data_IF_557944898196
#
_entry.id   IF_557944898196
#
_cell.length_a   1.000
_cell.length_b   1.000
_cell.length_c   1.000
_cell.angle_alpha   90.00
_cell.angle_beta   90.00
_cell.angle_gamma   90.00
#
_symmetry.space_group_name_H-M   'P 1'
#
loop_
_entity.id
_entity.type
_entity.pdbx_description
1 polymer ?
#
# COMPACT_ATOMS: atom_id res chain seq x y z
N UNK A 1 19.71 12.43 -2.45
CA UNK A 1 20.02 11.36 -1.23
C UNK A 1 18.87 10.92 -0.51
N UNK A 2 18.08 9.96 -0.90
CA UNK A 2 17.30 9.51 -0.19
C UNK A 2 17.38 9.55 1.39
N UNK A 3 16.62 10.55 2.12
CA UNK A 3 16.81 10.15 3.46
C UNK A 3 16.55 8.91 4.25
N UNK A 4 16.01 8.40 3.70
CA UNK A 4 15.49 6.60 3.67
C UNK A 4 16.35 5.74 3.74
N UNK A 5 17.12 6.01 2.76
CA UNK A 5 18.32 4.83 2.40
C UNK A 5 18.95 4.03 3.48
N UNK A 6 19.00 3.21 3.74
CA UNK A 6 19.31 2.20 4.80
C UNK A 6 18.29 1.98 6.08
N UNK A 7 17.55 2.99 6.00
CA UNK A 7 16.51 2.99 7.53
C UNK A 7 15.61 2.36 7.01
N UNK A 8 15.07 1.79 8.13
CA UNK A 8 13.44 1.59 8.57
C UNK A 8 12.69 2.16 9.10
N UNK A 9 11.75 2.26 8.77
CA UNK A 9 10.40 3.34 9.19
C UNK A 9 8.76 2.95 9.56
N UNK A 10 8.42 3.67 10.01
CA UNK A 10 6.68 3.75 9.92
C UNK A 10 6.50 4.82 9.11
N UNK A 11 5.44 4.93 8.08
CA UNK A 11 4.68 5.45 7.58
C UNK A 11 3.55 5.29 6.81
N UNK A 12 2.61 6.49 6.66
CA UNK A 12 1.39 6.82 6.13
C UNK A 12 1.54 7.15 4.91
N UNK A 13 0.89 6.01 3.85
CA UNK A 13 1.09 6.33 2.60
C UNK A 13 -0.47 7.36 2.29
N UNK A 14 -0.28 8.14 1.59
CA UNK A 14 -0.62 9.01 0.28
C UNK A 14 -1.03 8.83 -1.35
N UNK A 15 -1.68 8.51 -2.06
CA UNK A 15 -1.65 8.01 -3.71
C UNK A 15 -1.48 9.75 -4.46
N UNK A 16 -0.60 10.40 -4.54
CA UNK A 16 -0.92 11.52 -5.26
C UNK A 16 -0.75 11.88 -6.50
N UNK A 17 -1.01 10.76 -7.33
CA UNK A 17 -1.64 11.19 -9.16
C UNK A 17 -3.02 11.12 -9.10
N UNK A 18 -3.21 11.96 -10.01
CA UNK A 18 -4.18 12.97 -10.49
C UNK A 18 -5.37 12.33 -10.68
N UNK A 19 -5.70 11.31 -10.54
CA UNK A 19 -7.16 10.56 -11.35
C UNK A 19 -7.73 9.74 -9.27
N UNK A 20 -7.01 10.14 -8.37
CA UNK A 20 -6.90 8.89 -7.45
C UNK A 20 -5.89 9.66 -6.21
N UNK A 21 -6.03 11.47 -6.01
CA UNK A 21 -5.90 11.67 -4.65
C UNK A 21 -6.44 10.94 -3.29
N UNK A 22 -5.17 10.65 -2.57
CA UNK A 22 -6.16 10.08 -0.87
C UNK A 22 -5.35 9.49 -0.73
N UNK A 23 -5.57 8.71 0.97
CA UNK A 23 -5.21 8.08 1.66
C UNK A 23 -5.23 6.62 1.42
N UNK A 24 -3.98 6.13 1.24
CA UNK A 24 -4.39 4.88 1.13
C UNK A 24 -4.96 3.50 2.24
N UNK A 25 -5.76 3.08 2.47
CA UNK A 25 -6.42 2.31 3.38
C UNK A 25 -6.62 1.10 3.32
N UNK A 26 -7.33 -0.09 3.89
CA UNK A 26 -7.43 -1.23 3.60
C UNK A 26 -8.90 -1.75 3.81
N UNK A 27 -9.31 -2.43 2.87
CA UNK A 27 -10.75 -2.36 2.92
C UNK A 27 -11.09 -3.51 3.78
N UNK A 28 -12.00 -3.02 4.67
CA UNK A 28 -12.69 -3.79 5.50
C UNK A 28 -14.16 -4.48 4.84
N UNK A 29 -14.54 -5.81 5.38
CA UNK A 29 -15.49 -6.27 4.27
C UNK A 29 -15.52 -7.33 5.20
N UNK A 30 -17.22 -7.74 5.60
CA UNK A 30 -17.88 -9.07 6.23
C UNK A 30 -17.61 -10.05 5.49
N UNK A 31 -17.54 -10.19 4.42
CA UNK A 31 -16.91 -11.27 3.57
C UNK A 31 -15.27 -11.35 3.93
N UNK A 32 -14.52 -12.42 4.06
CA UNK A 32 -13.12 -13.09 3.86
C UNK A 32 -12.97 -12.58 2.74
N UNK A 33 -13.35 -12.87 1.46
CA UNK A 33 -13.13 -12.06 0.26
C UNK A 33 -12.80 -10.66 -0.38
N UNK A 34 -11.59 -10.63 -0.42
CA UNK A 34 -11.12 -9.30 -0.16
C UNK A 34 -10.66 -8.20 1.18
N UNK A 35 -10.73 -8.78 2.17
CA UNK A 35 -10.66 -7.86 3.46
C UNK A 35 -8.77 -7.90 3.38
N UNK A 36 -9.11 -6.75 3.88
CA UNK A 36 -7.65 -6.66 3.78
C UNK A 36 -7.02 -5.70 2.55
N UNK A 37 -7.25 -5.53 1.12
CA UNK A 37 -6.76 -5.50 0.27
C UNK A 37 -6.90 -3.86 0.19
N UNK A 38 -5.43 -3.38 0.07
CA UNK A 38 -5.31 -1.91 0.00
C UNK A 38 -6.63 -1.12 -1.30
N UNK A 39 -6.89 -0.14 -0.86
CA UNK A 39 -7.83 0.72 -1.48
C UNK A 39 -7.02 2.36 -1.58
N UNK A 40 -7.35 3.03 -2.17
CA UNK A 40 -7.24 4.39 -2.33
C UNK A 40 -8.80 5.08 -1.59
N UNK A 41 -8.70 5.42 -0.44
CA UNK A 41 -10.15 6.10 0.21
C UNK A 41 -9.88 6.89 0.88
N UNK A 42 -11.92 6.87 0.15
CA UNK A 42 -12.48 8.37 1.13
C UNK A 42 -13.54 7.71 2.18
N UNK A 43 -13.20 6.69 2.24
CA UNK A 43 -14.35 6.05 3.38
C UNK A 43 -13.39 5.87 4.38
N UNK A 44 -12.40 6.52 4.93
CA UNK A 44 -11.21 6.72 5.84
C UNK A 44 -12.14 6.30 7.37
N UNK A 45 -11.65 4.88 7.52
CA UNK A 45 -11.93 3.87 9.24
C UNK A 45 -10.57 4.44 9.63
N UNK A 46 -9.81 5.47 9.72
CA UNK A 46 -9.12 5.54 10.58
C UNK A 46 -7.27 5.47 9.36
N UNK A 47 -6.57 6.05 9.85
CA UNK A 47 -4.87 6.04 9.01
C UNK A 47 -4.53 4.27 9.33
N UNK A 48 -4.23 4.28 7.91
CA UNK A 48 -3.27 3.19 7.71
C UNK A 48 -2.27 3.40 7.76
N UNK A 49 -1.02 2.85 8.98
CA UNK A 49 -0.05 2.96 9.39
C UNK A 49 1.27 1.51 8.82
N UNK A 50 1.90 1.64 7.77
CA UNK A 50 3.07 0.61 7.55
C UNK A 50 4.06 0.49 8.03
N UNK A 51 4.58 -0.39 8.21
CA UNK A 51 6.54 -0.47 8.52
C UNK A 51 6.87 -0.90 7.30
N UNK A 52 7.93 -0.43 7.18
CA UNK A 52 8.75 -0.81 6.00
C UNK A 52 10.15 -0.96 6.56
N UNK A 53 10.57 -2.24 6.46
CA UNK A 53 11.49 -2.98 7.13
C UNK A 53 12.52 -3.16 5.78
N UNK A 54 14.24 -2.17 5.98
CA UNK A 54 15.26 -2.83 5.29
C UNK A 54 15.22 -3.58 4.85
N UNK A 55 15.69 -3.99 3.63
CA UNK A 55 16.23 -5.23 3.42
C UNK A 55 17.71 -4.87 2.95
N UNK A 56 17.81 -4.09 1.39
CA UNK A 56 19.04 -3.76 0.93
C UNK A 56 18.56 -2.82 -0.30
N UNK A 57 19.53 -2.24 -0.56
CA UNK A 57 20.06 -1.91 -1.88
C UNK A 57 20.25 -2.29 -3.11
N UNK A 58 19.76 -2.38 -4.28
CA UNK A 58 20.02 -2.96 -5.23
C UNK A 58 19.95 -2.17 -6.65
N UNK A 59 20.96 -1.49 -7.23
CA UNK A 59 20.84 -0.74 -8.21
C UNK A 59 20.07 0.77 -7.64
N UNK A 60 19.11 1.52 -8.30
CA UNK A 60 18.32 3.06 -7.80
C UNK A 60 17.19 2.18 -7.07
N UNK A 61 16.84 0.97 -6.67
CA UNK A 61 15.49 0.19 -6.01
C UNK A 61 16.24 -0.05 -4.18
N UNK A 62 14.92 0.43 -3.65
CA UNK A 62 15.32 0.13 -2.06
C UNK A 62 14.65 -0.94 -2.11
N UNK A 63 15.25 -2.37 -1.12
CA UNK A 63 14.42 -3.07 -1.13
C UNK A 63 13.62 -3.24 0.51
N UNK A 64 12.32 -3.62 0.26
CA UNK A 64 12.08 -3.42 2.04
C UNK A 64 10.59 -4.44 1.91
N UNK A 65 10.46 -4.83 3.26
CA UNK A 65 9.37 -5.76 3.97
C UNK A 65 8.60 -4.80 4.12
N UNK A 66 7.02 -4.72 3.52
CA UNK A 66 6.08 -4.44 4.11
C UNK A 66 4.96 -4.57 4.58
N UNK A 67 4.96 -4.36 5.87
CA UNK A 67 3.90 -4.60 7.00
C UNK A 67 2.96 -3.60 7.37
N UNK A 68 1.79 -3.79 8.02
CA UNK A 68 0.68 -3.51 9.11
C UNK A 68 1.84 -3.45 10.57
N UNK A 69 1.69 -1.70 10.61
CA UNK A 69 2.56 -1.33 11.50
C UNK A 69 1.88 -1.39 12.82
N UNK A 70 2.70 -1.39 14.30
CA UNK A 70 2.30 -1.62 15.40
C UNK A 70 0.93 -0.49 15.84
N UNK A 71 -0.21 -1.13 16.01
CA UNK A 71 -1.33 -0.57 16.32
C UNK A 71 -2.78 0.12 15.64
N UNK A 72 -1.89 -0.65 14.62
CA UNK A 72 -3.36 -0.86 12.91
C UNK A 72 -3.63 -1.81 13.17
N UNK A 73 -5.07 -1.59 13.75
CA UNK A 73 -6.25 -2.72 13.48
C UNK A 73 -6.31 -3.87 12.92
N UNK A 74 -6.25 -4.88 13.81
CA UNK A 74 -6.29 -6.32 12.71
C UNK A 74 -5.58 -6.32 11.13
N UNK A 75 -4.36 -5.98 11.28
CA UNK A 75 -3.24 -5.76 10.34
C UNK A 75 -2.43 -5.88 10.93
N UNK A 76 -1.97 -5.75 12.10
CA UNK A 76 -0.65 -5.24 12.79
C UNK A 76 0.40 -6.55 12.76
N UNK A 77 1.52 -6.62 12.13
CA UNK A 77 2.12 -7.18 11.66
C UNK A 77 1.97 -8.33 10.71
N UNK A 78 0.94 -8.12 9.65
CA UNK A 78 0.64 -8.64 8.76
C UNK A 78 1.44 -8.53 7.93
N UNK A 79 1.89 -9.32 6.82
CA UNK A 79 2.65 -8.70 5.73
C UNK A 79 1.64 -8.18 4.26
N UNK A 80 2.38 -7.92 3.79
CA UNK A 80 1.65 -6.61 2.05
C UNK A 80 2.63 -7.52 1.29
N UNK A 81 1.35 -7.80 0.31
CA UNK A 81 1.71 -9.12 -0.86
C UNK A 81 0.53 -8.88 -1.77
N UNK A 82 0.80 -9.77 -2.74
CA UNK A 82 0.36 -10.09 -3.69
C UNK A 82 -0.84 -10.76 -4.19
N UNK A 83 -2.04 -10.72 -4.67
CA UNK A 83 -2.87 -11.79 -4.73
C UNK A 83 -3.03 -12.34 -6.02
N UNK A 84 -3.07 -13.69 -6.23
CA UNK A 84 -3.46 -14.50 -7.57
C UNK A 84 -3.99 -13.40 -9.10
N UNK A 85 -4.63 -12.25 -8.37
CA UNK A 85 -4.93 -11.32 -9.39
C UNK A 85 -4.18 -9.80 -9.45
N UNK A 86 -3.81 -9.72 -8.91
CA UNK A 86 -2.70 -9.07 -8.36
C UNK A 86 -3.07 -7.75 -7.88
N UNK A 87 -4.02 -7.88 -6.89
CA UNK A 87 -4.21 -7.05 -6.03
C UNK A 87 -3.55 -7.33 -4.61
N UNK A 88 -3.34 -6.05 -4.01
CA UNK A 88 -2.34 -5.46 -3.19
C UNK A 88 -2.96 -5.97 -1.92
N UNK A 89 -2.54 -6.56 -1.14
CA UNK A 89 -3.19 -6.25 -0.08
C UNK A 89 -2.76 -7.16 1.62
N UNK A 90 -2.94 -7.21 2.34
CA UNK A 90 -2.22 -8.13 3.42
C UNK A 90 -2.85 -9.26 3.47
N UNK A 91 -1.45 -10.63 3.71
CA UNK A 91 -1.83 -12.06 3.58
C UNK A 91 -1.41 -12.25 4.54
N UNK A 92 -1.42 -14.00 4.92
CA UNK A 92 -1.19 -14.89 5.85
C UNK A 92 0.53 -14.41 6.04
N UNK A 93 1.47 -14.54 6.95
CA UNK A 93 2.91 -14.03 6.96
C UNK A 93 3.63 -15.55 6.38
N UNK A 94 3.11 -16.82 6.57
CA UNK A 94 3.82 -18.12 5.85
C UNK A 94 3.69 -18.11 4.47
N UNK A 95 3.04 -17.15 3.79
CA UNK A 95 2.88 -17.41 2.49
C UNK A 95 3.40 -16.43 1.63
N UNK A 96 3.89 -15.80 2.16
CA UNK A 96 4.41 -14.07 1.66
C UNK A 96 5.96 -14.10 2.38
N UNK A 97 6.81 -14.28 0.85
CA UNK A 97 8.35 -14.31 1.07
C UNK A 97 8.83 -13.11 0.41
N UNK A 98 7.92 -12.29 -0.61
CA UNK A 98 8.39 -11.17 -1.43
C UNK A 98 8.91 -9.76 -0.97
N UNK A 99 9.88 -9.24 -1.18
CA UNK A 99 9.70 -7.99 -0.74
C UNK A 99 9.39 -7.34 -1.88
N UNK A 100 9.23 -5.87 -1.27
CA UNK A 100 9.06 -4.74 -2.32
C UNK A 100 9.84 -3.99 -2.69
N UNK A 101 9.97 -3.42 -3.78
CA UNK A 101 10.95 -2.31 -4.30
C UNK A 101 10.49 -0.98 -4.32
N UNK A 102 11.49 -0.28 -3.87
CA UNK A 102 10.81 1.34 -3.90
C UNK A 102 11.23 2.40 -4.69
N UNK A 103 10.88 2.96 -5.74
CA UNK A 103 11.73 3.73 -6.32
C UNK A 103 11.74 5.22 -6.22
N UNK A 104 12.52 5.44 -5.77
CA UNK A 104 12.15 6.99 -5.30
C UNK A 104 12.06 7.75 -6.40
N UNK A 105 11.07 9.19 -6.64
CA UNK A 105 11.05 10.05 -7.48
C UNK A 105 11.71 11.29 -7.07
N UNK A 106 11.41 11.92 -6.08
CA UNK A 106 11.44 13.22 -5.76
C UNK A 106 12.14 13.24 -3.88
N UNK A 107 13.22 13.82 -3.41
CA UNK A 107 12.80 14.41 -2.17
C UNK A 107 12.27 15.48 -1.62
N UNK A 108 10.81 15.34 -1.54
CA UNK A 108 10.04 16.65 -0.90
C UNK A 108 11.24 17.49 0.14
N UNK A 109 10.77 18.86 -0.09
CA UNK A 109 11.48 19.86 0.72
C UNK A 109 11.33 19.53 2.51
N UNK A 110 10.33 18.74 2.59
CA UNK A 110 9.87 18.46 4.10
C UNK A 110 11.19 17.35 4.47
N UNK A 111 11.21 17.05 5.70
CA UNK A 111 12.36 15.79 5.93
C UNK A 111 11.70 14.52 6.40
N UNK A 112 10.37 14.53 6.37
CA UNK A 112 9.57 13.13 6.72
C UNK A 112 8.75 12.88 5.59
N UNK A 113 9.03 13.44 4.59
CA UNK A 113 7.71 12.86 3.06
C UNK A 113 8.98 12.76 2.13
N UNK A 114 8.69 11.22 1.60
CA UNK A 114 9.50 11.46 0.03
C UNK A 114 8.06 10.66 -1.09
N UNK A 115 8.37 11.15 -2.27
CA UNK A 115 7.58 10.29 -3.79
C UNK A 115 8.21 9.53 -4.05
N UNK A 116 7.59 8.38 -4.80
CA UNK A 116 7.97 7.17 -5.05
C UNK A 116 6.90 6.38 -6.03
N UNK A 117 7.02 5.60 -6.66
CA UNK A 117 6.87 4.58 -7.25
C UNK A 117 7.38 3.19 -6.27
N UNK A 118 5.81 2.27 -6.32
CA UNK A 118 5.90 0.69 -5.43
C UNK A 118 6.10 0.02 -6.47
N UNK A 119 6.95 -0.96 -6.22
CA UNK A 119 6.76 -2.05 -7.10
C UNK A 119 7.12 -3.44 -6.39
N UNK A 120 6.25 -4.91 -6.86
CA UNK A 120 6.43 -5.88 -6.22
C UNK A 120 8.09 -6.14 -6.64
N UNK A 121 8.37 -7.71 -6.19
CA UNK A 121 9.06 -8.04 -6.35
C UNK A 121 10.02 -8.77 -7.44
N UNK A 122 9.05 -8.87 -8.61
CA UNK A 122 9.23 -9.12 -9.85
C UNK A 122 9.39 -7.61 -10.77
N UNK A 123 8.75 -6.53 -9.98
CA UNK A 123 9.50 -5.19 -10.70
C UNK A 123 8.09 -4.49 -11.52
N UNK A 124 7.06 -4.81 -11.25
CA UNK A 124 5.67 -4.33 -11.85
C UNK A 124 5.15 -3.22 -10.68
N UNK A 125 4.77 -2.10 -11.61
CA UNK A 125 4.06 -0.93 -10.65
C UNK A 125 3.17 -1.39 -10.08
N UNK A 126 2.65 -0.85 -9.04
CA UNK A 126 1.96 -0.73 -8.28
C UNK A 126 0.69 0.85 -8.53
N UNK A 127 -0.42 0.14 -9.43
CA UNK A 127 -1.28 1.28 -9.57
C UNK A 127 -3.17 1.10 -9.10
N UNK A 128 -3.39 2.18 -9.46
CA UNK A 128 -4.84 1.86 -9.01
C UNK A 128 -5.84 1.29 -10.33
N UNK A 129 -6.99 0.30 -10.17
CA UNK A 129 -8.33 0.28 -10.69
C UNK A 129 -9.19 0.19 -10.23
N UNK A 130 -9.71 1.21 -11.11
CA UNK A 130 -11.66 1.77 -10.51
C UNK A 130 -12.31 0.44 -10.68
N UNK A 131 -12.60 -0.03 -9.89
CA UNK A 131 -13.65 -1.05 -9.94
C UNK A 131 -15.18 -0.46 -9.12
N UNK A 132 -15.83 -1.18 -10.02
CA UNK A 132 -17.40 -1.09 -9.69
C UNK A 132 -17.79 -2.68 -9.07
N UNK A 133 -17.73 -3.04 -7.91
CA UNK A 133 -17.72 -4.77 -7.32
C UNK A 133 -18.89 -4.48 -6.47
N UNK A 134 -20.27 -4.08 -7.12
CA UNK A 134 -21.45 -4.37 -6.20
C UNK A 134 -21.88 -5.46 -6.25
N UNK A 135 -21.77 -6.53 -6.27
CA UNK A 135 -21.96 -8.38 -6.10
C UNK A 135 -20.86 -8.39 -4.96
N UNK A 136 -19.83 -8.12 -4.87
CA UNK A 136 -18.76 -9.16 -4.07
C UNK A 136 -18.26 -8.51 -3.10
N UNK A 137 -18.46 -7.33 -2.71
CA UNK A 137 -17.98 -6.04 -1.76
C UNK A 137 -19.61 -5.66 -1.04
N UNK A 138 -19.10 -6.48 0.15
CA UNK A 138 -20.58 -5.53 1.01
C UNK A 138 -19.88 -4.84 2.49
N UNK A 139 -20.25 -4.17 2.44
CA UNK A 139 -20.29 -3.48 3.88
C UNK A 139 -21.07 -3.33 5.05
N UNK A 140 -20.90 -3.44 6.40
CA UNK A 140 -22.19 -3.43 6.98
C UNK A 140 -23.37 -3.07 6.47
N UNK A 141 -23.71 -1.63 6.09
CA UNK A 141 -24.47 -0.93 5.22
C UNK A 141 -25.30 -1.95 4.07
N UNK A 142 -24.63 -3.12 3.58
CA UNK A 142 -24.73 -3.25 2.23
C UNK A 142 -24.15 -3.57 1.49
N UNK A 143 -24.15 -3.65 0.07
CA UNK A 143 -23.98 -4.04 -1.06
C UNK A 143 -22.83 -1.99 -1.31
N UNK A 144 -21.40 -2.27 -1.61
CA UNK A 144 -20.73 -1.37 -1.93
C UNK A 144 -21.18 -1.09 -3.52
N UNK A 145 -21.90 0.39 -3.27
CA UNK A 145 -22.37 1.23 -4.36
C UNK A 145 -21.43 2.14 -4.81
N UNK A 146 -20.53 2.44 -4.54
CA UNK A 146 -19.37 3.26 -5.13
C UNK A 146 -18.28 2.53 -5.70
N UNK A 147 -17.57 3.15 -6.83
CA UNK A 147 -16.69 2.83 -7.32
C UNK A 147 -15.60 2.84 -6.41
N UNK A 148 -14.80 1.73 -6.38
CA UNK A 148 -13.54 1.81 -5.01
C UNK A 148 -12.28 1.66 -6.06
N UNK A 149 -11.05 2.28 -6.14
CA UNK A 149 -9.65 2.15 -6.66
C UNK A 149 -8.76 1.36 -5.45
N UNK A 150 -9.05 0.28 -6.17
CA UNK A 150 -8.00 -0.98 -5.67
C UNK A 150 -6.64 -0.66 -5.75
N UNK A 151 -5.55 -1.11 -5.47
CA UNK A 151 -4.33 -1.13 -6.10
C UNK A 151 -4.07 -2.35 -6.67
N UNK A 152 -3.56 -2.56 -7.24
CA UNK A 152 -3.56 -3.93 -8.30
C UNK A 152 -1.85 -3.39 -9.01
N UNK A 153 -1.24 -4.66 -9.26
CA UNK A 153 0.06 -4.89 -9.90
C UNK A 153 -0.03 -4.95 -11.08
N UNK A 154 -1.24 -5.68 -11.83
CA UNK A 154 -1.47 -6.00 -13.16
C UNK A 154 -2.26 -4.93 -13.61
N UNK A 155 -3.11 -4.48 -13.90
CA UNK A 155 -4.44 -3.45 -14.23
C UNK A 155 -3.96 -2.42 -13.48
N UNK A 156 -4.52 -1.54 -14.15
CA UNK A 156 -4.78 0.33 -14.03
C UNK A 156 -3.69 0.88 -14.20
N UNK A 157 -3.58 2.46 -13.93
CA UNK A 157 -2.85 3.37 -13.58
C UNK A 157 -2.48 3.37 -12.88
N UNK A 158 -0.54 3.43 -13.34
CA UNK A 158 0.41 3.73 -12.19
C UNK A 158 0.23 4.91 -11.42
N UNK A 159 0.43 4.21 -10.12
CA UNK A 159 0.60 5.13 -9.21
C UNK A 159 1.66 5.77 -8.97
N UNK A 160 1.86 7.00 -8.17
CA UNK A 160 2.78 7.74 -7.01
C UNK A 160 1.86 7.94 -5.82
N UNK A 161 3.19 7.23 -4.81
CA UNK A 161 3.03 7.16 -3.40
C UNK A 161 3.53 8.06 -3.02
N UNK A 162 3.08 9.03 -1.86
CA UNK A 162 4.05 9.70 -0.87
C UNK A 162 3.70 8.97 0.43
N UNK A 163 4.88 8.80 1.13
CA UNK A 163 4.88 8.59 2.04
C UNK A 163 5.15 9.32 2.99
N UNK A 164 4.52 9.80 4.28
CA UNK A 164 4.74 10.53 5.65
C UNK A 164 5.03 9.55 6.58
N UNK A 165 6.41 9.99 7.07
CA UNK A 165 7.31 9.20 7.86
C UNK A 165 6.63 9.16 8.97
N UNK A 166 6.27 9.05 9.85
CA UNK A 166 5.77 9.16 11.15
C UNK A 166 7.08 8.63 12.34
N UNK A 167 8.26 7.65 12.46
CA UNK A 167 8.61 7.46 12.89
C UNK A 167 9.90 6.49 12.31
N UNK A 168 10.76 6.60 12.46
CA UNK A 168 11.75 5.84 12.26
C UNK A 168 12.69 4.82 12.90
N UNK A 169 12.74 3.77 12.62
CA UNK A 169 13.38 2.74 14.12
C UNK A 169 14.28 1.89 13.50
#
# INVERSE_FOLDING_TARGET
MVAINGKSFIANLICVTYEGEGEVDFLRSNDAVGSGWLVQGTEGHGTLSLQFDFVEQQDDRLHYRISGAPGTQDYAGARLGVSRNGYVGFYDVLKIHAYWKIEPLFEGSEPDYFEFYLRDSRGYRVGTVREHKGSFWTSLDGPLKRKVNFLNVEDGSIAVFGAIITRYL
#
